data_IF_888073893551
#
_entry.id   IF_888073893551
#
_cell.length_a   1.000
_cell.length_b   1.000
_cell.length_c   1.000
_cell.angle_alpha   90.00
_cell.angle_beta   90.00
_cell.angle_gamma   90.00
#
_symmetry.space_group_name_H-M   'P 1'
#
loop_
_entity.id
_entity.type
_entity.pdbx_description
1 polymer ?
#
# COMPACT_ATOMS: atom_id res chain seq x y z
N UNK A 1 3.66 -3.47 29.84
CA UNK A 1 5.11 -2.70 29.80
C UNK A 1 4.75 -1.54 29.05
N UNK A 2 3.93 -1.01 28.34
CA UNK A 2 3.80 0.68 27.63
C UNK A 2 3.79 1.68 28.72
N UNK A 3 2.77 1.52 29.60
CA UNK A 3 2.69 2.62 30.96
C UNK A 3 3.60 3.24 31.54
N UNK A 4 4.76 2.42 31.25
CA UNK A 4 6.21 2.73 32.57
C UNK A 4 7.00 3.78 32.13
N UNK A 5 7.08 3.86 30.83
CA UNK A 5 7.87 5.16 29.48
C UNK A 5 6.83 6.07 29.62
N UNK A 6 5.83 6.46 29.55
CA UNK A 6 4.86 7.60 29.50
C UNK A 6 5.18 8.34 31.25
N UNK A 7 4.60 7.40 32.33
CA UNK A 7 4.47 7.92 33.42
C UNK A 7 6.30 8.48 33.72
N UNK A 8 7.22 7.45 33.34
CA UNK A 8 8.65 8.10 33.43
C UNK A 8 8.75 9.82 33.06
N UNK A 9 8.40 9.98 31.58
CA UNK A 9 8.23 11.55 31.01
C UNK A 9 7.68 12.23 32.03
N UNK A 10 6.07 11.63 32.62
CA UNK A 10 5.66 12.56 33.52
C UNK A 10 5.89 13.13 34.87
N UNK A 11 6.42 12.18 35.23
CA UNK A 11 7.87 12.45 36.79
C UNK A 11 8.38 13.38 35.99
N UNK A 12 9.02 12.94 35.10
CA UNK A 12 10.28 13.73 34.46
C UNK A 12 10.08 15.39 33.91
N UNK A 13 9.01 15.72 33.67
CA UNK A 13 8.92 16.89 33.59
C UNK A 13 8.05 17.65 35.03
N UNK A 14 7.00 17.15 35.63
CA UNK A 14 6.85 17.28 37.23
C UNK A 14 8.00 17.75 37.87
N UNK A 15 9.36 16.77 37.49
CA UNK A 15 10.62 16.82 38.51
C UNK A 15 10.84 18.65 38.27
N UNK A 16 10.87 19.11 36.27
CA UNK A 16 11.82 20.08 35.87
C UNK A 16 10.59 21.15 36.54
N UNK A 17 9.15 20.95 36.57
CA UNK A 17 8.76 22.22 37.37
C UNK A 17 9.06 22.47 38.92
N UNK A 18 8.68 21.99 39.16
CA UNK A 18 9.16 22.02 40.61
C UNK A 18 10.73 22.50 41.09
N UNK A 19 11.32 22.38 39.96
CA UNK A 19 12.98 23.10 40.33
C UNK A 19 13.15 24.42 40.04
N UNK A 20 12.13 24.63 38.87
CA UNK A 20 12.17 26.02 38.11
C UNK A 20 11.09 27.08 39.52
N UNK A 21 9.81 26.16 39.74
CA UNK A 21 9.55 27.10 40.98
C UNK A 21 10.52 27.76 42.28
N UNK A 22 10.98 26.25 42.54
CA UNK A 22 12.02 26.48 43.93
C UNK A 22 13.04 27.96 43.39
N UNK A 23 13.53 27.71 41.97
CA UNK A 23 14.65 28.73 41.37
C UNK A 23 13.77 30.20 41.46
N UNK A 24 12.47 30.22 40.90
CA UNK A 24 11.94 31.17 40.90
C UNK A 24 11.33 32.27 42.38
N UNK A 25 11.44 31.13 43.39
CA UNK A 25 10.96 31.57 44.65
C UNK A 25 12.05 32.45 45.26
N UNK A 26 13.62 32.04 45.05
CA UNK A 26 14.75 32.22 45.86
C UNK A 26 15.28 33.46 44.52
N UNK A 27 14.57 33.61 43.66
CA UNK A 27 15.51 34.86 43.35
C UNK A 27 14.42 35.45 42.25
N UNK A 28 12.95 36.25 42.46
CA UNK A 28 12.18 36.68 41.99
C UNK A 28 12.52 37.52 40.86
N UNK A 29 13.42 38.49 40.71
CA UNK A 29 13.88 39.38 39.60
C UNK A 29 15.54 38.83 38.55
N UNK A 30 15.30 37.38 39.00
CA UNK A 30 15.99 36.62 37.84
C UNK A 30 15.97 36.46 36.74
N UNK A 31 17.24 37.03 35.66
CA UNK A 31 16.41 36.77 34.27
C UNK A 31 16.21 35.17 33.18
N UNK A 32 15.09 34.26 34.14
CA UNK A 32 14.86 33.09 33.62
C UNK A 32 14.40 32.90 32.13
N UNK A 33 14.34 33.93 30.85
CA UNK A 33 13.91 34.08 29.60
C UNK A 33 14.92 32.52 28.84
N UNK A 34 16.21 32.70 29.26
CA UNK A 34 17.36 31.87 28.98
C UNK A 34 17.05 30.22 29.20
N UNK A 35 16.47 30.14 30.33
CA UNK A 35 16.43 28.82 30.99
C UNK A 35 14.90 28.01 30.25
N UNK A 36 13.89 29.04 30.04
CA UNK A 36 12.65 29.01 29.57
C UNK A 36 12.65 28.54 27.93
N UNK A 37 13.08 28.87 27.55
CA UNK A 37 13.62 28.88 26.08
C UNK A 37 14.92 27.34 25.72
N UNK A 38 15.16 27.10 26.45
CA UNK A 38 16.36 25.83 26.59
C UNK A 38 15.01 24.60 26.61
N UNK A 39 14.26 25.00 27.97
CA UNK A 39 13.90 23.86 28.02
C UNK A 39 12.09 23.74 27.03
N UNK A 40 11.65 24.55 26.41
CA UNK A 40 10.95 24.36 25.47
C UNK A 40 11.78 23.63 24.00
N UNK A 41 12.96 23.97 23.88
CA UNK A 41 13.58 23.30 22.74
C UNK A 41 13.67 22.13 23.26
N UNK A 42 14.37 22.03 24.31
CA UNK A 42 14.35 20.21 24.74
C UNK A 42 13.43 19.48 24.89
N UNK A 43 12.14 20.00 24.89
CA UNK A 43 10.78 19.19 24.92
C UNK A 43 9.83 19.08 23.17
N UNK A 44 10.28 20.16 22.65
CA UNK A 44 9.93 20.01 20.95
C UNK A 44 11.34 18.81 20.73
N UNK A 45 12.29 18.80 20.93
CA UNK A 45 13.08 17.75 20.44
C UNK A 45 13.03 16.15 21.02
N UNK A 46 12.67 16.72 22.01
CA UNK A 46 11.90 14.98 22.66
C UNK A 46 10.88 14.68 22.17
N UNK A 47 10.03 15.19 22.11
CA UNK A 47 8.82 14.91 20.99
C UNK A 47 8.88 14.66 20.06
N UNK A 48 10.05 15.15 19.09
CA UNK A 48 10.75 14.66 17.37
C UNK A 48 11.13 13.65 17.44
N UNK A 49 11.88 12.96 18.66
CA UNK A 49 12.33 11.85 18.79
C UNK A 49 11.56 10.29 19.17
N UNK A 50 11.15 10.86 20.22
CA UNK A 50 9.62 9.94 20.43
C UNK A 50 9.20 9.81 18.93
N UNK A 51 8.99 11.02 18.38
CA UNK A 51 7.53 10.53 16.87
C UNK A 51 8.51 9.51 16.00
N UNK A 52 10.04 10.04 15.80
CA UNK A 52 10.92 9.08 14.85
C UNK A 52 10.96 8.14 15.26
N UNK A 53 10.69 7.64 16.64
CA UNK A 53 11.21 6.22 16.86
C UNK A 53 9.69 5.37 17.05
N UNK A 54 8.67 6.02 17.05
CA UNK A 54 7.48 5.66 17.06
C UNK A 54 7.29 5.16 15.83
N UNK A 55 7.63 6.10 14.71
CA UNK A 55 7.33 6.06 13.68
C UNK A 55 8.40 5.10 12.84
N UNK A 56 9.47 4.54 13.48
CA UNK A 56 10.60 3.63 13.29
C UNK A 56 10.08 2.46 13.61
N UNK A 57 9.48 2.37 14.90
CA UNK A 57 9.14 0.96 15.49
C UNK A 57 7.89 0.44 14.61
N UNK A 58 6.94 1.16 14.63
CA UNK A 58 5.69 0.91 13.69
C UNK A 58 6.15 0.30 12.66
N UNK A 59 7.50 1.41 11.60
CA UNK A 59 7.75 0.61 10.46
C UNK A 59 8.62 -0.98 10.81
N UNK A 60 9.05 -0.71 11.98
CA UNK A 60 9.88 -2.20 11.80
C UNK A 60 8.72 -3.69 12.43
N UNK A 61 7.67 -2.96 13.04
CA UNK A 61 6.73 -4.13 13.06
C UNK A 61 5.72 -4.30 12.18
N UNK A 62 5.76 -3.36 11.29
CA UNK A 62 4.91 -3.82 9.83
C UNK A 62 5.99 -4.81 9.15
N UNK A 63 7.62 -4.57 9.59
CA UNK A 63 8.43 -5.49 8.71
C UNK A 63 8.74 -6.46 9.49
N UNK A 64 8.32 -6.89 10.11
CA UNK A 64 8.70 -7.93 11.64
C UNK A 64 7.55 -9.17 11.40
N UNK A 65 6.66 -8.78 10.78
CA UNK A 65 5.34 -10.35 10.01
C UNK A 65 6.36 -10.80 8.88
N UNK A 66 7.54 -11.78 8.87
CA UNK A 66 7.86 -12.42 7.92
C UNK A 66 6.18 -12.75 7.01
N UNK A 67 6.22 -12.99 5.83
CA UNK A 67 5.53 -13.32 5.06
C UNK A 67 5.21 -14.82 5.50
N UNK A 68 3.53 -15.27 6.00
CA UNK A 68 3.32 -16.35 6.49
C UNK A 68 3.92 -17.57 4.88
N UNK A 69 4.07 -18.44 5.57
CA UNK A 69 4.25 -19.21 4.23
C UNK A 69 2.85 -19.88 3.27
N UNK A 70 1.98 -19.92 3.13
CA UNK A 70 1.02 -19.75 2.77
C UNK A 70 0.40 -18.59 1.86
N UNK A 71 0.95 -16.97 2.41
CA UNK A 71 1.02 -15.95 1.71
C UNK A 71 2.20 -16.03 0.64
N UNK A 72 3.86 -16.88 0.81
CA UNK A 72 4.26 -16.71 -0.03
C UNK A 72 4.24 -18.22 -0.98
N UNK A 73 3.43 -18.97 -1.16
CA UNK A 73 2.76 -20.54 -1.28
C UNK A 73 1.70 -19.48 -2.49
N UNK A 74 0.47 -18.95 -2.48
CA UNK A 74 -0.03 -18.35 -2.93
C UNK A 74 0.52 -17.33 -3.77
N UNK A 75 1.56 -16.20 -3.58
CA UNK A 75 1.93 -15.62 -4.36
C UNK A 75 3.14 -16.50 -5.91
N UNK A 76 3.20 -17.35 -5.31
CA UNK A 76 4.16 -18.36 -6.21
C UNK A 76 3.16 -19.03 -7.45
N UNK A 77 1.95 -19.22 -7.29
CA UNK A 77 0.96 -19.77 -7.53
C UNK A 77 0.02 -19.25 -8.64
N UNK A 78 0.65 -17.40 -8.61
CA UNK A 78 -0.42 -16.62 -9.25
C UNK A 78 0.55 -16.93 -10.61
N UNK A 79 1.47 -17.39 -10.92
CA UNK A 79 2.30 -17.25 -12.35
C UNK A 79 1.52 -18.58 -12.88
N UNK A 80 1.12 -19.70 -12.45
CA UNK A 80 0.20 -20.85 -12.66
C UNK A 80 -1.22 -20.51 -13.00
N UNK A 81 -1.81 -19.96 -11.96
CA UNK A 81 -3.06 -19.32 -12.37
C UNK A 81 -3.19 -18.03 -12.91
N UNK A 82 -2.33 -17.54 -13.72
CA UNK A 82 -2.83 -16.36 -14.62
C UNK A 82 -2.72 -17.03 -15.80
N UNK A 83 -1.53 -18.25 -16.09
CA UNK A 83 -1.01 -18.84 -17.32
C UNK A 83 -2.61 -20.03 -17.61
N UNK A 84 -3.25 -20.61 -16.86
CA UNK A 84 -4.18 -20.78 -17.00
C UNK A 84 -5.45 -20.07 -17.53
N UNK A 85 -5.63 -19.16 -17.13
CA UNK A 85 -6.39 -17.73 -16.99
C UNK A 85 -6.60 -17.33 -18.73
N UNK A 86 -5.16 -17.10 -18.96
CA UNK A 86 -4.93 -16.60 -19.85
C UNK A 86 -4.65 -17.49 -21.38
N UNK A 87 -4.36 -18.88 -20.87
CA UNK A 87 -5.09 -20.07 -22.45
C UNK A 87 -6.56 -19.78 -22.21
N UNK A 88 -7.26 -20.04 -21.55
CA UNK A 88 -8.63 -19.82 -21.99
C UNK A 88 -8.90 -18.73 -22.46
N UNK A 89 -8.42 -17.62 -22.14
CA UNK A 89 -9.13 -15.96 -22.78
C UNK A 89 -8.47 -16.14 -24.01
N UNK A 90 -7.06 -16.47 -24.23
CA UNK A 90 -6.55 -16.58 -25.65
C UNK A 90 -7.69 -17.32 -26.71
N UNK A 91 -8.00 -18.91 -25.89
CA UNK A 91 -9.07 -19.38 -26.81
C UNK A 91 -10.37 -18.48 -27.41
N UNK A 92 -10.87 -17.83 -26.57
CA UNK A 92 -12.37 -17.27 -27.03
C UNK A 92 -11.21 -15.56 -27.80
N UNK A 93 -10.35 -15.24 -27.22
CA UNK A 93 -9.86 -14.00 -28.03
C UNK A 93 -9.83 -14.45 -29.94
N UNK A 94 -9.15 -15.44 -30.02
CA UNK A 94 -8.95 -16.36 -30.48
C UNK A 94 -9.66 -16.68 -32.09
N UNK A 95 -11.32 -17.25 -31.26
CA UNK A 95 -12.54 -17.16 -32.32
C UNK A 95 -13.16 -16.12 -33.26
N UNK A 96 -12.83 -15.19 -33.28
CA UNK A 96 -13.67 -13.68 -33.81
C UNK A 96 -14.55 -13.77 -33.89
N UNK A 97 -15.32 -14.13 -32.32
CA UNK A 97 -16.95 -13.48 -32.05
C UNK A 97 -16.66 -12.61 -30.85
N UNK A 98 -17.00 -11.20 -30.96
CA UNK A 98 -17.19 -10.39 -29.89
C UNK A 98 -17.46 -10.75 -28.15
N UNK A 99 -18.61 -11.57 -28.39
CA UNK A 99 -19.39 -12.20 -27.36
C UNK A 99 -17.98 -12.97 -26.53
N UNK A 100 -17.26 -13.68 -27.61
CA UNK A 100 -16.51 -14.77 -26.54
C UNK A 100 -15.09 -14.11 -26.50
N UNK A 101 -14.50 -12.86 -27.09
CA UNK A 101 -13.61 -11.93 -26.57
C UNK A 101 -14.28 -11.12 -25.55
N UNK A 102 -15.49 -10.86 -24.93
CA UNK A 102 -15.95 -9.96 -23.76
C UNK A 102 -15.61 -11.10 -22.89
N UNK A 103 -16.49 -12.12 -23.20
CA UNK A 103 -16.16 -13.27 -21.95
C UNK A 103 -14.69 -13.48 -21.36
N UNK A 104 -13.72 -13.53 -22.61
CA UNK A 104 -12.03 -13.74 -22.38
C UNK A 104 -11.45 -12.55 -21.21
N UNK A 105 -11.81 -11.44 -21.75
CA UNK A 105 -11.69 -9.95 -21.26
C UNK A 105 -11.74 -10.62 -19.15
N UNK A 106 -13.77 -10.63 -19.29
CA UNK A 106 -14.30 -10.75 -17.78
C UNK A 106 -13.14 -11.87 -17.50
N UNK A 107 -13.13 -12.96 -17.93
CA UNK A 107 -12.10 -14.05 -17.28
C UNK A 107 -10.87 -13.35 -16.62
N UNK A 108 -10.20 -12.67 -17.51
CA UNK A 108 -8.74 -12.23 -16.83
C UNK A 108 -8.87 -11.10 -15.87
N UNK A 109 -10.25 -9.79 -16.13
CA UNK A 109 -10.75 -8.86 -15.07
C UNK A 109 -10.80 -9.55 -13.75
N UNK A 110 -11.65 -10.83 -14.02
CA UNK A 110 -11.86 -11.49 -12.41
C UNK A 110 -10.79 -12.20 -12.22
N UNK A 111 -9.93 -12.85 -12.70
CA UNK A 111 -8.58 -13.21 -11.77
C UNK A 111 -8.01 -12.04 -11.42
N UNK A 112 -7.41 -10.82 -12.08
CA UNK A 112 -6.38 -9.86 -11.08
C UNK A 112 -7.09 -8.92 -10.47
N UNK A 113 -8.85 -8.52 -9.94
CA UNK A 113 -9.73 -8.23 -9.25
C UNK A 113 -9.34 -9.41 -8.18
N UNK A 114 -9.90 -10.78 -8.21
CA UNK A 114 -9.96 -11.14 -6.94
C UNK A 114 -8.41 -12.06 -6.63
N UNK A 115 -7.24 -11.68 -7.18
CA UNK A 115 -5.50 -11.73 -6.57
C UNK A 115 -5.46 -10.57 -6.29
N UNK A 116 -5.71 -9.17 -6.77
CA UNK A 116 -5.42 -7.61 -6.01
C UNK A 116 -5.78 -7.75 -4.29
N UNK A 117 -7.07 -8.37 -4.46
CA UNK A 117 -8.63 -8.25 -2.94
C UNK A 117 -7.56 -8.99 -1.85
N UNK A 118 -7.15 -10.66 -2.35
CA UNK A 118 -6.30 -11.43 -1.65
C UNK A 118 -5.36 -10.61 -0.87
N UNK A 119 -4.49 -10.07 -1.98
CA UNK A 119 -3.06 -9.81 -1.45
C UNK A 119 -3.39 -7.96 -0.64
N UNK A 120 -4.21 -7.67 -1.05
CA UNK A 120 -5.18 -6.22 -0.38
C UNK A 120 -5.09 -6.56 1.20
N UNK A 121 -6.00 -7.48 1.20
CA UNK A 121 -6.18 -8.18 2.87
C UNK A 121 -5.25 -8.15 3.93
N UNK A 122 -3.67 -7.91 3.41
CA UNK A 122 -3.04 -8.15 4.20
C UNK A 122 -2.47 -6.47 4.90
N UNK A 123 -3.32 -5.40 5.03
CA UNK A 123 -2.88 -4.28 4.83
C UNK A 123 -3.96 -3.45 5.61
N UNK A 124 -3.44 -3.00 6.37
CA UNK A 124 -4.82 -1.52 7.08
C UNK A 124 -5.28 -0.60 6.04
N UNK A 125 -6.45 -0.17 6.32
CA UNK A 125 -7.18 0.49 6.02
C UNK A 125 -6.32 2.32 5.63
N UNK A 126 -5.85 2.49 6.12
CA UNK A 126 -4.50 3.32 5.79
C UNK A 126 -4.08 3.41 4.95
N UNK A 127 -3.11 2.02 4.37
CA UNK A 127 -2.99 2.11 3.04
C UNK A 127 -3.55 2.43 2.33
N UNK A 128 -4.94 2.61 1.90
CA UNK A 128 -5.51 2.96 1.14
C UNK A 128 -6.54 4.06 1.18
N UNK A 129 -5.95 4.72 1.59
CA UNK A 129 -6.36 6.66 1.93
C UNK A 129 -7.28 6.19 3.03
N UNK A 130 -8.00 5.27 3.94
CA UNK A 130 -8.80 5.31 5.13
C UNK A 130 -9.85 5.27 4.09
N UNK A 131 -10.02 4.08 2.88
CA UNK A 131 -11.42 3.44 2.56
C UNK A 131 -11.18 1.91 2.24
N UNK A 132 -12.03 1.42 2.20
CA UNK A 132 -11.64 0.27 1.94
C UNK A 132 -10.63 -0.28 1.20
N UNK A 133 -10.34 -1.65 0.91
CA UNK A 133 -9.36 -2.13 -0.10
C UNK A 133 -10.38 -2.50 -1.76
N UNK A 134 -11.66 -2.87 -1.14
CA UNK A 134 -12.78 -2.65 -1.92
C UNK A 134 -12.97 -1.54 -2.90
N UNK A 135 -13.07 -0.60 -2.45
CA UNK A 135 -14.00 0.60 -2.71
C UNK A 135 -12.71 1.63 -3.53
N UNK A 136 -11.33 1.22 -3.06
CA UNK A 136 -9.92 1.05 -3.31
C UNK A 136 -9.71 1.02 -4.77
N UNK A 137 -10.00 -0.30 -5.15
CA UNK A 137 -10.13 -1.38 -6.31
C UNK A 137 -10.77 -0.24 -7.09
N UNK A 138 -12.60 -0.75 -7.11
CA UNK A 138 -13.83 -0.28 -7.45
C UNK A 138 -13.16 1.01 -8.32
N UNK A 139 -12.71 2.17 -7.25
CA UNK A 139 -12.51 3.32 -7.86
C UNK A 139 -11.60 4.01 -9.06
N UNK A 140 -10.02 2.60 -8.62
CA UNK A 140 -9.24 2.65 -9.77
C UNK A 140 -9.38 2.13 -11.06
N UNK A 141 -10.11 1.19 -10.85
CA UNK A 141 -10.64 0.15 -11.86
C UNK A 141 -11.60 1.09 -12.45
N UNK A 142 -12.26 2.22 -12.18
CA UNK A 142 -13.09 3.07 -12.90
C UNK A 142 -12.66 4.40 -13.62
N UNK A 143 -11.63 4.79 -12.84
CA UNK A 143 -10.50 5.87 -12.84
C UNK A 143 -10.15 5.24 -14.16
N UNK A 144 -9.17 3.98 -13.95
CA UNK A 144 -8.55 2.74 -15.51
C UNK A 144 -9.55 3.17 -16.78
N UNK A 145 -10.72 2.85 -16.49
CA UNK A 145 -11.93 2.57 -17.59
C UNK A 145 -11.95 3.99 -18.42
N UNK A 146 -12.34 4.92 -17.24
CA UNK A 146 -12.08 6.43 -17.91
C UNK A 146 -11.24 6.92 -18.63
N UNK A 147 -9.62 6.55 -18.35
CA UNK A 147 -8.64 6.91 -18.72
C UNK A 147 -8.34 6.35 -20.13
N UNK A 148 -8.55 4.71 -20.15
CA UNK A 148 -8.61 4.07 -21.79
C UNK A 148 -9.71 4.69 -22.26
N UNK A 149 -11.10 4.89 -22.21
CA UNK A 149 -11.81 5.82 -23.03
C UNK A 149 -11.56 6.32 -23.99
N UNK A 150 -11.17 7.70 -22.62
CA UNK A 150 -10.29 8.88 -23.53
C UNK A 150 -9.82 8.61 -24.64
N UNK A 151 -8.39 7.71 -24.33
CA UNK A 151 -7.31 7.32 -24.97
C UNK A 151 -8.22 6.89 -26.14
N UNK A 152 -9.17 5.98 -26.17
CA UNK A 152 -9.59 5.60 -27.42
C UNK A 152 -10.57 6.33 -28.47
N UNK A 153 -10.99 6.96 -27.80
CA UNK A 153 -12.23 8.41 -28.43
C UNK A 153 -10.84 9.09 -29.16
N UNK A 154 -10.31 9.51 -28.54
CA UNK A 154 -8.68 10.53 -29.39
C UNK A 154 -8.26 9.38 -30.24
N UNK A 155 -8.64 8.41 -30.36
CA UNK A 155 -7.86 7.82 -31.40
C UNK A 155 -8.79 6.92 -32.37
N UNK A 156 -10.27 7.59 -32.47
CA UNK A 156 -11.32 7.33 -32.79
C UNK A 156 -12.05 5.61 -32.50
N UNK A 157 -11.22 5.11 -31.64
CA UNK A 157 -11.72 3.69 -31.54
C UNK A 157 -12.54 3.31 -30.18
N UNK A 158 -13.33 4.52 -29.68
CA UNK A 158 -13.77 4.43 -28.59
C UNK A 158 -15.53 4.47 -28.46
N UNK A 159 -15.74 4.27 -29.67
CA UNK A 159 -17.27 3.58 -29.96
C UNK A 159 -17.35 2.55 -30.15
N UNK A 160 -18.78 1.23 -30.02
CA UNK A 160 -18.92 0.52 -30.42
C UNK A 160 -18.62 -0.19 -29.57
N UNK A 161 -18.83 -1.79 -29.85
CA UNK A 161 -18.34 -3.18 -29.16
C UNK A 161 -17.20 -3.64 -29.04
N UNK A 162 -16.26 -3.11 -29.71
CA UNK A 162 -14.52 -3.52 -29.74
C UNK A 162 -14.21 -2.23 -29.14
N UNK A 163 -14.62 -0.83 -28.93
CA UNK A 163 -14.04 -0.27 -28.10
C UNK A 163 -13.77 -0.98 -26.58
N UNK A 164 -15.35 -1.43 -26.15
CA UNK A 164 -15.07 -2.27 -24.77
C UNK A 164 -13.86 -3.34 -24.52
N UNK A 165 -13.72 -3.94 -25.73
CA UNK A 165 -12.54 -5.12 -25.94
C UNK A 165 -10.83 -4.30 -25.61
N UNK A 166 -11.15 -3.18 -26.32
CA UNK A 166 -9.38 -3.15 -26.70
C UNK A 166 -9.43 -1.53 -25.12
N UNK A 167 -10.62 -1.22 -24.50
CA UNK A 167 -10.29 -0.46 -23.79
C UNK A 167 -10.40 -1.37 -22.39
N UNK A 168 -11.05 -2.58 -22.37
CA UNK A 168 -10.78 -3.40 -21.16
C UNK A 168 -9.42 -4.08 -21.14
N UNK A 169 -8.90 -4.27 -22.32
CA UNK A 169 -7.24 -4.84 -22.67
C UNK A 169 -6.17 -3.80 -21.48
N UNK A 170 -6.63 -2.97 -21.83
CA UNK A 170 -6.07 -1.33 -21.06
C UNK A 170 -5.77 -1.61 -19.82
N UNK A 171 -7.01 -1.72 -19.34
CA UNK A 171 -7.62 -1.71 -17.65
C UNK A 171 -7.15 -3.22 -17.43
N UNK A 172 -6.90 -4.26 -17.65
CA UNK A 172 -5.99 -5.29 -17.29
C UNK A 172 -4.51 -5.19 -17.47
N UNK A 173 -4.09 -4.21 -18.25
CA UNK A 173 -2.45 -4.06 -17.91
C UNK A 173 -2.22 -2.99 -16.68
N UNK A 174 -2.97 -2.35 -16.40
CA UNK A 174 -2.98 -1.67 -15.10
C UNK A 174 -3.11 -2.45 -14.12
N UNK A 175 -4.09 -3.36 -14.06
CA UNK A 175 -4.36 -4.57 -13.17
C UNK A 175 -3.25 -5.25 -13.18
N UNK A 176 -2.80 -5.64 -14.07
CA UNK A 176 -1.46 -6.53 -13.78
C UNK A 176 0.01 -5.93 -13.17
N UNK A 177 -0.09 -5.09 -13.70
CA UNK A 177 0.99 -3.49 -12.88
C UNK A 177 0.48 -3.88 -11.29
N UNK A 178 -0.75 -3.53 -10.50
CA UNK A 178 -1.16 -3.14 -9.30
C UNK A 178 -0.93 -4.25 -8.41
N UNK A 179 -1.15 -5.57 -9.30
CA UNK A 179 -0.52 -7.16 -8.79
C UNK A 179 0.59 -6.96 -8.41
N UNK A 180 1.42 -6.80 -9.41
CA UNK A 180 2.72 -6.88 -9.15
C UNK A 180 3.58 -5.68 -8.18
N UNK A 181 2.99 -4.81 -7.77
CA UNK A 181 3.00 -3.58 -6.89
C UNK A 181 2.40 -4.59 -5.57
N UNK A 182 1.57 -4.85 -5.30
CA UNK A 182 1.31 -5.97 -4.20
C UNK A 182 2.36 -6.81 -4.03
N UNK A 183 2.70 -7.06 -4.73
CA UNK A 183 3.52 -8.48 -4.50
C UNK A 183 4.84 -8.00 -4.20
N UNK A 184 5.35 -7.44 -4.45
CA UNK A 184 6.52 -6.53 -3.97
C UNK A 184 6.70 -5.65 -2.51
N UNK A 185 5.47 -4.83 -2.57
CA UNK A 185 5.45 -4.73 -1.41
C UNK A 185 5.25 -5.64 -0.36
N UNK A 186 4.56 -6.67 -0.28
CA UNK A 186 4.13 -7.96 0.67
C UNK A 186 5.22 -8.79 0.77
N UNK A 187 6.25 -8.87 -0.26
CA UNK A 187 7.65 -9.36 -0.49
C UNK A 187 8.98 -9.07 -0.12
N UNK A 188 8.73 -7.64 0.01
CA UNK A 188 9.62 -6.14 0.15
C UNK A 188 10.56 -6.83 2.17
N UNK A 189 9.61 -7.28 3.01
CA UNK A 189 10.04 -7.28 4.46
C UNK A 189 10.68 -9.16 4.01
N UNK A 190 10.89 -9.68 3.20
CA UNK A 190 11.52 -11.27 3.63
C UNK A 190 12.58 -11.37 2.20
N UNK A 191 13.64 -11.64 2.45
CA UNK A 191 14.38 -12.40 1.45
C UNK A 191 14.36 -13.88 1.09
N UNK A 192 13.48 -14.35 1.66
CA UNK A 192 13.19 -15.45 1.29
C UNK A 192 12.15 -15.53 -0.21
N UNK A 193 12.24 -14.19 -0.70
CA UNK A 193 11.41 -14.41 -2.21
C UNK A 193 12.23 -13.71 -2.96
N UNK A 194 12.62 -13.94 -4.20
CA UNK A 194 13.33 -13.35 -5.26
C UNK A 194 11.94 -12.87 -5.78
N UNK A 195 11.85 -11.44 -5.69
CA UNK A 195 10.99 -10.96 -6.44
C UNK A 195 11.32 -10.43 -7.94
N UNK A 196 12.46 -10.61 -8.14
CA UNK A 196 13.09 -9.96 -9.98
C UNK A 196 12.58 -11.45 -10.64
N UNK A 197 13.70 -12.64 -10.05
CA UNK A 197 12.94 -13.66 -10.60
C UNK A 197 11.38 -13.93 -11.17
N UNK A 198 10.61 -13.36 -10.01
CA UNK A 198 9.23 -13.61 -10.07
C UNK A 198 8.43 -12.60 -11.07
N UNK A 199 9.06 -11.41 -11.10
CA UNK A 199 8.65 -10.43 -12.10
C UNK A 199 8.63 -10.75 -13.02
N UNK A 200 9.72 -11.92 -13.62
CA UNK A 200 10.63 -11.78 -15.20
C UNK A 200 9.57 -13.03 -15.47
N UNK A 201 8.95 -13.77 -14.56
CA UNK A 201 7.81 -14.80 -14.62
C UNK A 201 6.29 -14.64 -15.06
N UNK A 202 6.34 -13.59 -14.54
CA UNK A 202 4.46 -12.98 -13.67
C UNK A 202 4.56 -12.02 -15.72
N UNK A 203 5.38 -11.14 -16.39
CA UNK A 203 5.21 -10.92 -17.07
C UNK A 203 5.12 -11.24 -18.38
N UNK A 204 6.28 -12.73 -18.70
CA UNK A 204 6.45 -13.94 -19.61
C UNK A 204 4.64 -14.65 -20.34
N UNK A 205 3.61 -14.37 -18.87
CA UNK A 205 2.76 -15.18 -19.24
C UNK A 205 1.98 -14.66 -20.29
N UNK A 206 1.62 -13.06 -20.32
CA UNK A 206 0.71 -12.36 -21.04
C UNK A 206 0.67 -12.39 -22.32
#
# INVERSE_FOLDING_TARGET
>A
MKNNKRLLLELLLIAIICVLAVLWTLDPEGDFEPIIVLIGSLVSLVAVVTSLYVRKKNRDSVVEEQLKPSQLHFINQLIELKANVYKSARERWGCGKTSEMREGNDDVMAFYKDTWLRLADNFPVEHFGNVTHVEYLNKFISESYETHYQTADNEGCGEGSMAYIIVTAGVMKDLDSQVADLVFIVSSATDAFDYGKWLQRWKSVA
#
